data_IF_515690741496
#
_entry.id   IF_515690741496
#
_cell.length_a   1.000
_cell.length_b   1.000
_cell.length_c   1.000
_cell.angle_alpha   90.00
_cell.angle_beta   90.00
_cell.angle_gamma   90.00
#
_symmetry.space_group_name_H-M   'P 1'
#
loop_
_entity.id
_entity.type
_entity.pdbx_description
1 polymer ?
#
# COMPACT_ATOMS: atom_id res chain seq x y z
N UNK A 1 34.19 -8.67 41.34
CA UNK A 1 33.73 -9.67 41.65
C UNK A 1 32.44 -9.19 41.31
N UNK A 2 31.60 -9.36 40.77
CA UNK A 2 29.65 -9.47 41.72
C UNK A 2 29.83 -10.69 42.35
N UNK A 3 29.42 -10.50 43.86
CA UNK A 3 28.59 -11.05 44.60
C UNK A 3 27.93 -12.32 43.88
N UNK A 4 28.23 -13.78 44.27
CA UNK A 4 27.34 -14.68 44.01
C UNK A 4 25.83 -14.51 44.22
N UNK A 5 25.44 -13.84 45.47
CA UNK A 5 23.80 -13.59 46.08
C UNK A 5 23.36 -12.59 44.60
N UNK A 6 24.01 -11.31 44.36
CA UNK A 6 23.36 -10.73 43.07
C UNK A 6 23.20 -11.12 41.75
N UNK A 7 23.96 -12.29 41.38
CA UNK A 7 23.66 -12.87 40.16
C UNK A 7 22.40 -13.84 40.35
N UNK A 8 22.19 -14.62 41.62
CA UNK A 8 20.89 -15.27 41.80
C UNK A 8 19.99 -14.75 41.88
N UNK A 9 19.70 -13.27 42.36
CA UNK A 9 18.83 -12.15 42.24
C UNK A 9 18.23 -11.69 40.90
N UNK A 10 19.23 -11.75 40.08
CA UNK A 10 19.16 -11.04 39.26
C UNK A 10 18.82 -12.23 37.84
N UNK A 11 19.33 -13.65 38.04
CA UNK A 11 18.67 -14.59 37.45
C UNK A 11 17.51 -15.26 38.05
N UNK A 12 16.58 -14.64 39.20
CA UNK A 12 15.33 -14.96 39.95
C UNK A 12 14.62 -14.18 39.31
N UNK A 13 15.01 -12.54 39.27
CA UNK A 13 14.01 -11.64 38.90
C UNK A 13 13.92 -11.87 37.29
N UNK A 14 14.61 -12.33 36.48
CA UNK A 14 14.97 -12.79 35.03
C UNK A 14 13.58 -13.81 34.90
N UNK A 15 13.85 -14.65 35.50
CA UNK A 15 13.07 -16.39 35.27
C UNK A 15 11.57 -15.59 35.53
N UNK A 16 11.20 -15.14 36.71
CA UNK A 16 10.15 -14.24 37.01
C UNK A 16 9.53 -13.21 36.00
N UNK A 17 10.53 -12.47 35.57
CA UNK A 17 9.92 -11.32 34.31
C UNK A 17 9.38 -12.18 33.23
N UNK A 18 9.90 -13.38 33.00
CA UNK A 18 9.79 -13.80 31.43
C UNK A 18 8.47 -14.49 31.98
N UNK A 19 8.04 -15.42 33.17
CA UNK A 19 7.05 -16.56 33.08
C UNK A 19 5.78 -15.29 33.40
N UNK A 20 6.17 -13.90 34.15
CA UNK A 20 4.99 -12.62 34.14
C UNK A 20 4.42 -12.41 32.59
N UNK A 21 5.48 -12.12 32.14
CA UNK A 21 5.20 -11.86 30.15
C UNK A 21 4.29 -12.89 29.80
N UNK A 22 4.71 -14.10 29.55
CA UNK A 22 4.61 -15.09 28.92
C UNK A 22 2.92 -15.50 29.51
N UNK A 23 2.65 -15.21 30.72
CA UNK A 23 0.97 -15.66 31.47
C UNK A 23 0.50 -14.15 30.81
N UNK A 24 0.88 -13.28 31.00
CA UNK A 24 0.23 -11.76 30.64
C UNK A 24 -0.44 -12.16 29.05
N UNK A 25 0.62 -12.48 28.45
CA UNK A 25 0.29 -12.83 26.54
C UNK A 25 -0.53 -13.72 26.49
N UNK A 26 -0.12 -15.01 26.99
CA UNK A 26 -1.14 -15.65 26.89
C UNK A 26 -2.85 -15.84 27.04
N UNK A 27 -2.73 -14.75 28.37
CA UNK A 27 -4.18 -14.58 29.09
C UNK A 27 -4.64 -12.97 28.12
N UNK A 28 -3.95 -12.47 27.54
CA UNK A 28 -4.39 -11.84 26.62
C UNK A 28 -5.43 -12.01 25.44
N UNK A 29 -5.44 -13.45 25.17
CA UNK A 29 -6.45 -13.97 23.99
C UNK A 29 -5.62 -14.57 22.87
N UNK A 30 -6.23 -15.16 21.76
CA UNK A 30 -5.68 -15.58 20.64
C UNK A 30 -4.85 -13.89 19.98
N UNK A 31 -3.97 -14.50 19.09
CA UNK A 31 -3.26 -13.42 18.31
C UNK A 31 -3.06 -13.93 16.75
N UNK A 32 -4.12 -13.19 15.99
CA UNK A 32 -3.60 -13.29 14.50
C UNK A 32 -3.17 -12.44 13.79
N UNK A 33 -1.75 -12.53 13.20
CA UNK A 33 -1.11 -11.96 12.55
C UNK A 33 -0.40 -10.14 13.76
N UNK A 34 -0.35 -10.37 14.66
CA UNK A 34 0.29 -9.57 15.35
C UNK A 34 -0.92 -8.40 16.07
N UNK A 35 -2.01 -8.93 16.19
CA UNK A 35 -3.31 -8.06 16.38
C UNK A 35 -4.15 -9.38 17.28
N UNK A 36 -5.13 -8.74 18.20
CA UNK A 36 -5.93 -9.34 18.88
C UNK A 36 -6.78 -9.92 17.97
N UNK A 37 -7.71 -10.91 18.37
CA UNK A 37 -8.87 -11.60 17.60
C UNK A 37 -10.20 -10.63 18.02
N UNK A 38 -10.30 -10.28 19.30
CA UNK A 38 -11.24 -9.29 19.70
C UNK A 38 -11.40 -7.94 19.39
N UNK A 39 -9.88 -7.05 19.15
CA UNK A 39 -9.78 -6.03 18.69
C UNK A 39 -10.39 -5.89 16.95
N UNK A 40 -9.59 -6.81 16.31
CA UNK A 40 -10.43 -7.09 15.02
C UNK A 40 -12.12 -7.29 14.55
N UNK A 41 -12.52 -7.90 15.63
CA UNK A 41 -13.79 -8.28 15.85
C UNK A 41 -14.55 -6.89 15.86
N UNK A 42 -13.82 -6.32 16.38
CA UNK A 42 -14.36 -4.65 17.19
C UNK A 42 -14.35 -3.66 16.06
N UNK A 43 -13.24 -3.57 15.01
CA UNK A 43 -13.00 -2.92 14.48
C UNK A 43 -13.85 -3.65 13.14
N UNK A 44 -13.95 -4.66 12.78
CA UNK A 44 -15.52 -5.21 11.66
C UNK A 44 -16.54 -4.40 12.39
N UNK A 45 -17.13 -4.60 13.41
CA UNK A 45 -18.20 -4.05 13.96
C UNK A 45 -18.26 -2.86 13.86
N UNK A 46 -17.24 -1.87 14.16
CA UNK A 46 -17.12 -0.36 13.50
C UNK A 46 -17.18 0.39 12.48
N UNK A 47 -16.94 -1.01 11.50
CA UNK A 47 -16.86 -0.38 9.85
C UNK A 47 -18.51 -0.42 9.70
N UNK A 48 -19.12 -1.51 10.32
CA UNK A 48 -20.25 -1.12 9.83
C UNK A 48 -21.51 -0.34 10.23
N UNK A 49 -20.95 0.12 11.27
CA UNK A 49 -21.67 1.84 11.72
C UNK A 49 -20.87 3.08 11.54
N UNK A 50 -20.14 3.19 10.53
CA UNK A 50 -19.52 4.46 10.18
C UNK A 50 -20.03 4.81 8.61
N UNK A 51 -21.26 5.62 9.09
CA UNK A 51 -21.81 5.67 8.07
C UNK A 51 -22.12 7.24 6.82
N UNK A 52 -22.49 7.30 5.44
CA UNK A 52 -22.90 8.70 5.08
C UNK A 52 -24.28 8.06 4.73
N UNK A 53 -25.16 8.85 5.72
CA UNK A 53 -26.60 9.20 5.27
C UNK A 53 -27.54 9.65 4.34
N UNK A 54 -27.73 9.22 3.77
CA UNK A 54 -29.19 9.63 3.17
C UNK A 54 -30.57 8.40 3.12
N UNK A 55 -31.23 8.70 3.92
CA UNK A 55 -32.88 8.95 3.42
C UNK A 55 -33.24 7.13 3.50
N UNK A 56 -34.24 6.96 5.22
CA UNK A 56 -35.18 6.14 5.24
C UNK A 56 -35.04 4.70 5.72
N UNK A 57 -35.24 4.40 6.62
CA UNK A 57 -35.32 3.56 7.29
C UNK A 57 -35.89 2.07 7.12
N UNK A 58 -35.58 1.04 6.12
CA UNK A 58 -36.25 -0.01 5.39
C UNK A 58 -36.17 -1.41 6.13
N UNK A 59 -37.32 -1.64 6.71
CA UNK A 59 -37.21 -2.99 7.65
C UNK A 59 -36.35 -4.44 7.26
N UNK A 60 -36.71 -5.35 8.11
CA UNK A 60 -35.15 -6.31 7.37
C UNK A 60 -35.89 -7.30 6.28
N UNK A 61 -35.63 -7.00 5.13
CA UNK A 61 -36.24 -7.86 4.01
C UNK A 61 -35.20 -9.45 4.01
N UNK A 62 -35.80 -10.47 3.44
CA UNK A 62 -35.44 -12.18 3.91
C UNK A 62 -33.77 -11.69 2.39
N UNK A 63 -33.05 -11.22 2.38
CA UNK A 63 -31.46 -11.43 1.27
C UNK A 63 -30.82 -10.50 2.05
N UNK A 64 -30.38 -11.16 2.69
CA UNK A 64 -28.55 -10.42 3.11
C UNK A 64 -27.89 -11.09 1.77
N UNK A 65 -27.69 -10.41 1.20
CA UNK A 65 -26.67 -10.66 -0.34
C UNK A 65 -25.01 -10.39 1.01
N UNK A 66 -24.08 -11.56 0.76
CA UNK A 66 -22.99 -11.77 1.33
C UNK A 66 -22.35 -10.82 1.32
N UNK A 67 -22.17 -9.39 2.08
CA UNK A 67 -21.27 -8.73 2.30
C UNK A 67 -19.84 -9.30 1.42
N UNK A 68 -19.01 -8.41 0.41
CA UNK A 68 -17.35 -9.40 0.60
C UNK A 68 -16.80 -9.31 2.06
N UNK A 69 -16.17 -10.75 2.45
CA UNK A 69 -15.32 -10.88 3.42
C UNK A 69 -14.29 -9.52 2.90
N UNK A 70 -13.49 -8.95 4.27
CA UNK A 70 -12.53 -7.74 3.92
C UNK A 70 -11.37 -8.83 3.57
N UNK A 71 -10.68 -8.11 2.59
CA UNK A 71 -9.51 -8.99 2.15
C UNK A 71 -8.67 -9.57 3.24
N UNK A 72 -7.94 -10.33 3.21
CA UNK A 72 -7.05 -10.81 4.61
C UNK A 72 -5.56 -9.77 4.66
N UNK A 73 -4.99 -8.32 5.98
CA UNK A 73 -4.22 -8.14 5.58
C UNK A 73 -3.40 -8.83 5.17
N UNK A 74 -2.28 -8.37 4.69
CA UNK A 74 -1.21 -8.82 3.58
C UNK A 74 -0.34 -9.43 5.35
N UNK A 75 -0.06 -10.74 5.20
CA UNK A 75 1.19 -11.42 6.25
C UNK A 75 2.40 -9.69 6.41
N UNK A 76 2.62 -10.25 8.15
CA UNK A 76 3.50 -9.26 8.22
C UNK A 76 4.98 -9.41 7.76
N UNK A 77 5.33 -8.52 7.26
CA UNK A 77 6.98 -9.11 6.06
C UNK A 77 8.04 -9.50 6.92
N UNK A 78 7.85 -8.31 8.11
CA UNK A 78 8.77 -8.72 8.98
C UNK A 78 8.32 -9.13 10.19
N UNK A 79 8.98 -9.75 11.51
CA UNK A 79 8.78 -10.20 12.77
C UNK A 79 8.82 -8.86 13.00
N UNK A 80 8.33 -8.51 14.35
CA UNK A 80 8.51 -7.45 14.98
C UNK A 80 9.77 -7.85 15.90
N UNK A 81 10.76 -6.34 15.42
CA UNK A 81 12.20 -6.50 16.07
C UNK A 81 11.61 -6.52 17.90
N UNK A 82 11.91 -8.33 18.58
CA UNK A 82 11.36 -7.95 20.06
C UNK A 82 12.52 -6.79 20.65
N UNK A 83 11.84 -6.03 21.48
CA UNK A 83 12.05 -5.10 22.06
C UNK A 83 13.22 -5.42 23.48
N UNK A 84 13.78 -6.40 23.18
CA UNK A 84 14.89 -6.71 24.16
C UNK A 84 16.01 -7.12 23.12
N UNK A 85 15.94 -7.08 21.79
CA UNK A 85 17.48 -6.70 21.16
C UNK A 85 18.03 -6.21 21.43
N UNK A 86 19.19 -6.24 22.19
CA UNK A 86 20.25 -5.33 21.95
C UNK A 86 21.01 -5.43 21.47
N UNK A 87 20.93 -4.43 20.25
CA UNK A 87 22.43 -4.66 19.30
C UNK A 87 23.18 -4.69 19.83
N UNK A 88 24.18 -5.18 19.04
CA UNK A 88 25.58 -5.57 19.82
C UNK A 88 26.25 -4.22 20.10
N UNK A 89 26.88 -3.95 21.54
CA UNK A 89 27.44 -2.59 21.87
C UNK A 89 28.53 -2.22 20.93
N UNK A 90 28.64 -2.02 19.41
CA UNK A 90 28.81 -1.55 18.42
C UNK A 90 29.26 -0.08 19.10
N UNK A 91 30.81 0.20 19.64
CA UNK A 91 31.07 1.43 19.41
C UNK A 91 31.04 2.40 18.27
N UNK A 92 30.67 3.56 18.64
CA UNK A 92 30.87 4.36 17.67
C UNK A 92 32.55 4.60 16.58
N UNK A 93 32.74 4.48 17.67
CA UNK A 93 35.02 4.13 17.05
C UNK A 93 34.88 3.32 16.52
N UNK A 94 34.53 1.75 16.75
CA UNK A 94 33.92 0.80 16.20
C UNK A 94 33.53 1.02 14.57
N UNK A 95 32.53 1.20 14.33
CA UNK A 95 31.30 1.30 13.64
C UNK A 95 32.66 2.70 12.35
N UNK A 96 32.99 3.72 13.07
CA UNK A 96 34.28 4.22 12.37
C UNK A 96 35.26 4.15 11.37
N UNK A 97 35.67 2.79 12.48
CA UNK A 97 36.96 2.30 11.95
C UNK A 97 36.80 1.12 10.91
N UNK A 98 35.97 0.69 10.62
CA UNK A 98 35.05 -0.15 9.31
C UNK A 98 34.15 1.12 8.74
N UNK A 99 33.81 2.05 8.84
CA UNK A 99 33.15 2.76 7.74
C UNK A 99 33.80 4.36 7.00
N UNK A 100 34.91 4.53 7.66
CA UNK A 100 35.75 5.54 7.09
C UNK A 100 36.59 5.68 6.20
N UNK A 101 37.03 4.02 6.07
CA UNK A 101 38.09 3.74 5.23
C UNK A 101 36.80 3.35 3.77
N UNK A 102 36.02 3.09 3.81
CA UNK A 102 35.15 2.16 2.69
C UNK A 102 34.62 3.41 2.25
N UNK A 103 34.44 4.57 2.90
CA UNK A 103 33.89 5.70 2.71
C UNK A 103 34.52 6.51 1.91
N UNK A 104 36.27 6.47 1.78
CA UNK A 104 37.27 7.65 1.49
C UNK A 104 37.03 6.60 -0.09
N UNK A 105 36.78 4.87 -0.49
CA UNK A 105 37.12 5.00 -2.06
C UNK A 105 36.93 6.02 -2.62
N UNK A 106 37.83 6.21 -3.84
CA UNK A 106 37.26 7.33 -4.71
C UNK A 106 36.42 6.96 -5.42
N UNK A 107 36.08 5.70 -6.22
CA UNK A 107 34.69 5.14 -7.01
C UNK A 107 33.00 5.40 -6.60
N UNK A 108 33.04 6.20 -5.44
CA UNK A 108 32.27 6.54 -4.62
C UNK A 108 31.69 7.78 -4.83
N UNK A 109 33.02 8.81 -5.73
CA UNK A 109 32.38 10.46 -5.94
C UNK A 109 32.18 11.49 -4.91
N UNK A 110 31.35 12.01 -4.74
CA UNK A 110 31.38 13.47 -3.69
C UNK A 110 29.85 13.73 -3.94
N UNK A 111 29.21 14.62 -2.80
CA UNK A 111 29.66 14.02 -1.38
C UNK A 111 28.98 12.94 -1.12
N UNK A 112 29.94 12.14 -0.35
CA UNK A 112 29.17 10.98 0.16
C UNK A 112 29.03 10.82 2.16
N UNK A 113 27.71 10.42 1.78
CA UNK A 113 26.89 10.87 3.20
C UNK A 113 27.01 9.07 3.69
N UNK A 114 26.89 9.19 5.08
CA UNK A 114 26.36 8.15 5.51
C UNK A 114 25.72 8.28 7.19
N UNK A 115 25.11 7.21 7.20
CA UNK A 115 24.21 7.80 9.18
C UNK A 115 23.91 6.07 9.26
N UNK A 116 24.05 6.08 10.46
CA UNK A 116 23.96 4.50 11.20
C UNK A 116 22.77 5.23 12.61
N UNK A 117 21.85 4.38 12.62
CA UNK A 117 20.87 4.75 14.42
C UNK A 117 20.69 3.56 14.27
N UNK A 118 20.23 3.30 15.68
CA UNK A 118 20.23 2.62 16.69
C UNK A 118 18.07 2.59 16.17
N UNK A 119 17.61 1.52 15.90
CA UNK A 119 16.25 1.40 15.14
C UNK A 119 15.96 1.53 16.59
N UNK A 120 15.92 0.94 17.93
CA UNK A 120 14.96 0.79 18.88
C UNK A 120 15.04 1.72 19.43
N UNK A 121 15.58 2.46 19.96
CA UNK A 121 17.02 3.49 20.72
C UNK A 121 16.39 5.45 19.85
N UNK A 122 16.58 5.26 18.89
CA UNK A 122 17.20 6.18 17.48
C UNK A 122 18.34 6.83 18.21
N UNK A 123 19.53 6.26 18.74
CA UNK A 123 20.51 6.53 19.10
C UNK A 123 21.44 7.04 17.44
N UNK A 124 22.02 7.93 17.65
CA UNK A 124 23.00 7.90 16.28
C UNK A 124 24.05 7.30 16.74
N UNK A 125 24.77 6.54 16.15
CA UNK A 125 25.84 5.39 16.01
C UNK A 125 26.98 5.55 15.42
N UNK A 126 26.63 6.01 14.14
CA UNK A 126 27.56 6.69 13.29
C UNK A 126 27.52 7.56 12.33
N UNK A 127 27.86 8.86 11.61
CA UNK A 127 27.46 9.66 10.79
C UNK A 127 28.43 10.79 10.22
N UNK A 128 28.70 10.70 8.73
CA UNK A 128 29.33 11.39 8.07
C UNK A 128 28.61 12.21 6.79
N UNK A 129 28.89 13.48 7.02
CA UNK A 129 27.50 14.18 6.35
C UNK A 129 26.35 14.27 6.41
N UNK A 130 26.21 13.41 7.97
CA UNK A 130 24.35 12.48 7.84
C UNK A 130 23.51 14.33 8.08
N UNK A 131 23.82 15.13 8.11
CA UNK A 131 22.87 16.15 7.75
C UNK A 131 22.89 16.85 6.33
N UNK A 132 23.53 16.52 5.44
CA UNK A 132 23.98 17.35 3.92
C UNK A 132 22.83 16.37 2.84
N UNK A 133 21.81 17.56 2.38
CA UNK A 133 21.32 16.70 1.57
C UNK A 133 21.80 16.43 0.50
N UNK A 134 21.55 15.54 -0.71
CA UNK A 134 21.67 14.32 -1.53
C UNK A 134 20.87 14.32 -1.87
N UNK A 135 20.74 14.02 -3.61
CA UNK A 135 19.69 13.54 -4.72
C UNK A 135 19.59 12.38 -4.14
N UNK A 136 17.95 11.84 -3.32
CA UNK A 136 18.03 10.54 -2.48
C UNK A 136 18.09 9.22 -3.77
N UNK A 137 17.65 9.84 -5.27
CA UNK A 137 16.93 8.41 -6.28
C UNK A 137 16.03 8.03 -5.91
N UNK A 138 16.10 6.96 -5.72
CA UNK A 138 14.66 5.88 -5.29
C UNK A 138 14.82 5.63 -3.81
N UNK A 139 15.70 6.43 -3.12
CA UNK A 139 15.63 6.44 -1.65
C UNK A 139 14.70 7.09 -1.15
N UNK A 140 13.50 8.27 -2.23
CA UNK A 140 12.89 8.97 -1.45
C UNK A 140 11.95 7.92 -1.89
N UNK A 141 11.32 7.22 -1.95
CA UNK A 141 9.99 6.28 -2.14
C UNK A 141 9.98 5.78 -0.48
N UNK A 142 11.04 6.33 0.92
CA UNK A 142 10.87 5.45 1.90
C UNK A 142 9.60 6.48 2.43
N UNK A 143 10.08 7.77 2.06
CA UNK A 143 9.29 8.94 2.57
C UNK A 143 7.68 9.14 1.94
N UNK A 144 8.35 8.82 0.68
CA UNK A 144 6.84 8.55 0.43
C UNK A 144 5.55 7.27 0.80
N UNK A 145 6.35 6.00 0.79
CA UNK A 145 5.71 5.39 1.29
C UNK A 145 5.41 5.22 2.61
N UNK A 146 5.82 6.09 3.76
CA UNK A 146 5.65 6.66 5.02
C UNK A 146 4.66 7.28 4.97
N UNK A 147 4.24 8.66 4.19
CA UNK A 147 3.75 9.63 4.45
C UNK A 147 1.93 9.09 3.89
N UNK A 148 2.03 8.01 2.73
CA UNK A 148 0.95 7.07 1.81
C UNK A 148 0.39 6.15 3.09
N UNK A 149 1.32 5.19 3.64
CA UNK A 149 0.50 4.69 4.87
C UNK A 149 0.13 5.31 5.91
N UNK A 150 1.11 6.72 6.63
CA UNK A 150 0.11 7.28 7.76
C UNK A 150 -0.88 8.06 7.37
N UNK A 151 -0.82 8.62 5.98
CA UNK A 151 -2.24 9.55 5.17
C UNK A 151 -3.47 8.70 5.30
N UNK A 152 -3.33 7.36 4.50
CA UNK A 152 -4.49 6.48 4.15
C UNK A 152 -4.77 5.52 4.63
N UNK A 153 -3.67 4.70 5.56
CA UNK A 153 -3.62 3.60 5.88
C UNK A 153 -3.45 2.01 5.56
N UNK A 154 -3.08 1.44 6.17
CA UNK A 154 -1.85 -0.04 5.34
C UNK A 154 -3.75 -0.97 4.63
N UNK A 155 -5.10 -0.84 4.57
CA UNK A 155 -6.13 -1.35 4.42
C UNK A 155 -6.70 -0.44 2.85
N UNK A 156 -6.07 0.76 2.86
CA UNK A 156 -6.52 1.66 1.91
C UNK A 156 -6.90 0.88 0.78
N UNK A 157 -7.54 1.14 -0.68
CA UNK A 157 -8.02 0.78 -1.79
C UNK A 157 -8.18 2.19 -2.63
N UNK A 158 -7.81 1.39 -4.00
CA UNK A 158 -8.01 2.41 -4.96
C UNK A 158 -8.63 1.48 -6.19
N UNK A 159 -9.67 2.41 -6.43
CA UNK A 159 -11.05 1.95 -6.93
C UNK A 159 -11.64 2.65 -8.20
N UNK A 160 -11.59 1.66 -9.36
CA UNK A 160 -12.02 1.94 -10.44
C UNK A 160 -13.13 1.73 -10.65
N UNK A 161 -14.10 2.38 -11.26
CA UNK A 161 -15.81 1.89 -10.93
C UNK A 161 -16.26 2.64 -12.33
N UNK A 162 -18.05 2.35 -12.33
CA UNK A 162 -18.24 3.13 -13.30
C UNK A 162 -19.69 3.47 -13.25
N UNK A 163 -19.78 4.84 -13.63
CA UNK A 163 -21.03 5.47 -13.17
C UNK A 163 -21.51 6.10 -14.77
N UNK A 164 -23.25 5.86 -14.61
CA UNK A 164 -23.99 6.59 -15.85
C UNK A 164 -24.59 7.59 -15.62
N UNK A 165 -25.16 8.09 -16.44
CA UNK A 165 -26.24 9.24 -16.63
C UNK A 165 -27.74 8.83 -15.79
N UNK A 166 -28.08 9.78 -15.50
CA UNK A 166 -29.51 9.56 -15.10
C UNK A 166 -30.67 8.68 -15.99
N UNK A 167 -30.90 9.12 -17.42
CA UNK A 167 -30.96 8.73 -18.68
C UNK A 167 -30.19 7.22 -19.59
N UNK A 168 -29.10 6.96 -18.46
CA UNK A 168 -28.44 6.14 -19.37
C UNK A 168 -27.60 6.05 -20.24
N UNK A 169 -27.76 7.12 -21.09
CA UNK A 169 -27.13 7.31 -22.35
C UNK A 169 -25.66 7.39 -22.45
N UNK A 170 -25.17 7.87 -21.23
CA UNK A 170 -23.73 7.78 -21.00
C UNK A 170 -23.15 7.14 -20.12
N UNK A 171 -22.11 6.06 -20.18
CA UNK A 171 -21.23 5.64 -19.13
C UNK A 171 -19.92 6.08 -19.21
N UNK A 172 -20.00 6.49 -17.98
CA UNK A 172 -17.99 6.63 -17.53
C UNK A 172 -17.26 5.69 -16.78
N UNK A 173 -16.22 5.63 -17.79
CA UNK A 173 -15.19 4.86 -16.52
C UNK A 173 -14.82 5.19 -15.38
N UNK A 174 -14.26 5.64 -14.60
CA UNK A 174 -14.04 6.43 -13.30
C UNK A 174 -12.82 5.91 -13.10
N UNK A 175 -11.37 6.51 -13.02
CA UNK A 175 -10.25 5.99 -12.49
C UNK A 175 -10.27 6.54 -11.38
N UNK A 176 -9.86 5.63 -10.08
CA UNK A 176 -9.56 5.72 -8.70
C UNK A 176 -7.67 5.94 -8.45
N UNK A 177 -7.35 5.71 -9.13
CA UNK A 177 -5.70 5.91 -9.16
C UNK A 177 -4.78 4.48 -8.85
N UNK A 178 -5.48 3.50 -9.50
CA UNK A 178 -4.87 2.14 -9.57
C UNK A 178 -4.08 1.79 -10.58
N UNK A 179 -2.68 1.89 -10.17
CA UNK A 179 -1.81 1.40 -11.23
C UNK A 179 -1.88 -0.30 -11.32
N UNK A 180 -2.40 -0.74 -10.86
CA UNK A 180 -2.37 -2.22 -10.67
C UNK A 180 -3.56 -3.24 -11.59
N UNK A 181 -4.63 -2.81 -11.76
CA UNK A 181 -5.93 -2.65 -12.68
C UNK A 181 -5.01 -3.46 -13.64
N UNK A 182 -5.15 -4.98 -13.33
CA UNK A 182 -5.27 -5.72 -14.56
C UNK A 182 -6.91 -6.35 -15.75
N UNK A 183 -6.35 -7.08 -16.93
CA UNK A 183 -7.37 -7.63 -17.54
C UNK A 183 -8.49 -8.16 -16.92
N UNK A 184 -8.52 -9.20 -16.14
CA UNK A 184 -9.34 -9.66 -15.26
C UNK A 184 -10.29 -9.19 -14.45
N UNK A 185 -10.03 -8.27 -13.82
CA UNK A 185 -10.69 -7.03 -13.05
C UNK A 185 -11.01 -5.83 -13.87
N UNK A 186 -10.39 -5.41 -14.75
CA UNK A 186 -10.86 -4.95 -16.18
C UNK A 186 -12.19 -5.13 -16.47
N UNK A 187 -12.29 -6.82 -17.24
CA UNK A 187 -13.51 -7.61 -17.35
C UNK A 187 -14.27 -8.11 -16.45
N UNK A 188 -14.38 -8.23 -15.42
CA UNK A 188 -15.11 -8.32 -14.22
C UNK A 188 -16.08 -7.23 -14.49
N UNK A 189 -15.18 -6.10 -14.33
CA UNK A 189 -16.16 -5.04 -14.37
C UNK A 189 -16.73 -4.45 -15.55
N UNK A 190 -16.72 -4.78 -16.42
CA UNK A 190 -17.45 -4.73 -17.79
C UNK A 190 -18.27 -5.38 -18.21
N UNK A 191 -17.97 -6.51 -17.10
CA UNK A 191 -19.49 -7.93 -16.85
C UNK A 191 -20.46 -7.11 -15.79
N UNK A 192 -20.22 -6.94 -14.55
CA UNK A 192 -20.88 -6.16 -14.19
C UNK A 192 -21.69 -5.00 -14.71
N UNK A 193 -20.57 -4.53 -15.30
CA UNK A 193 -21.44 -3.14 -15.83
C UNK A 193 -22.63 -3.73 -16.94
N UNK A 194 -21.72 -4.58 -18.19
CA UNK A 194 -23.47 -4.83 -18.95
C UNK A 194 -24.39 -5.62 -18.28
N UNK A 195 -24.49 -6.46 -16.88
CA UNK A 195 -25.80 -7.02 -16.13
C UNK A 195 -26.09 -5.45 -15.88
N UNK A 196 -26.03 -4.72 -14.96
CA UNK A 196 -26.88 -3.23 -14.32
C UNK A 196 -27.08 -2.75 -15.53
N UNK A 197 -26.72 -2.59 -16.86
CA UNK A 197 -27.41 -1.81 -17.65
C UNK A 197 -28.57 -2.75 -18.67
N UNK A 198 -28.56 -4.14 -18.34
CA UNK A 198 -29.66 -5.22 -18.45
C UNK A 198 -30.47 -4.94 -17.96
N UNK A 199 -30.89 -4.61 -16.53
CA UNK A 199 -31.10 -5.01 -15.32
C UNK A 199 -32.23 -3.45 -15.37
N UNK A 200 -31.67 -2.17 -15.98
CA UNK A 200 -31.79 -0.97 -16.05
C UNK A 200 -32.80 -1.15 -17.36
N UNK A 201 -33.13 -1.78 -18.47
CA UNK A 201 -33.29 -2.07 -19.81
C UNK A 201 -32.35 -0.67 -20.40
N UNK A 202 -31.17 -0.69 -20.10
CA UNK A 202 -30.19 0.84 -20.78
C UNK A 202 -29.76 0.02 -22.09
N UNK A 203 -29.49 0.88 -22.97
CA UNK A 203 -28.90 1.00 -24.11
C UNK A 203 -27.80 2.35 -24.18
N UNK A 204 -26.71 2.20 -23.65
CA UNK A 204 -26.08 3.37 -23.77
C UNK A 204 -25.31 3.91 -24.93
N UNK A 205 -25.31 4.75 -25.47
CA UNK A 205 -24.69 5.52 -27.00
C UNK A 205 -23.64 5.72 -26.89
N UNK A 206 -23.11 5.79 -25.78
CA UNK A 206 -21.85 6.47 -25.37
C UNK A 206 -20.88 6.43 -23.89
N UNK A 207 -19.49 6.38 -24.26
CA UNK A 207 -18.19 5.70 -23.39
C UNK A 207 -17.76 7.25 -23.13
N UNK A 208 -17.77 7.29 -22.19
CA UNK A 208 -16.16 8.09 -21.31
C UNK A 208 -15.69 7.95 -20.30
N UNK A 209 -14.23 8.94 -20.22
CA UNK A 209 -13.42 8.08 -19.06
C UNK A 209 -13.02 9.46 -17.97
N UNK A 210 -13.05 9.38 -16.97
CA UNK A 210 -12.84 10.39 -15.87
C UNK A 210 -11.62 10.01 -15.17
N UNK A 211 -10.40 10.89 -15.00
CA UNK A 211 -9.26 10.88 -14.81
C UNK A 211 -9.07 12.31 -13.73
N UNK A 212 -9.97 12.78 -13.26
CA UNK A 212 -10.15 14.18 -12.79
C UNK A 212 -9.71 14.08 -11.61
N UNK A 213 -9.48 12.89 -10.79
CA UNK A 213 -8.71 12.81 -9.39
C UNK A 213 -8.01 13.17 -9.31
N UNK A 214 -6.83 13.48 -10.54
CA UNK A 214 -5.84 13.46 -10.60
C UNK A 214 -5.27 14.82 -11.61
N UNK A 215 -5.03 15.78 -11.11
CA UNK A 215 -4.73 17.52 -11.53
C UNK A 215 -3.22 17.49 -11.98
N UNK A 216 -3.24 18.48 -12.94
CA UNK A 216 -1.74 18.72 -13.37
C UNK A 216 -0.52 17.80 -14.10
N UNK A 217 0.88 18.23 -14.21
CA UNK A 217 1.64 17.88 -14.93
C UNK A 217 1.20 15.93 -15.42
N UNK A 218 1.08 15.05 -16.59
CA UNK A 218 1.24 13.61 -16.22
C UNK A 218 2.58 13.09 -16.26
N UNK A 219 3.74 14.06 -17.26
CA UNK A 219 5.02 13.83 -16.64
C UNK A 219 6.06 14.36 -15.92
N UNK A 220 6.51 13.68 -15.31
CA UNK A 220 7.66 14.28 -14.14
C UNK A 220 8.73 14.62 -15.58
N UNK A 221 9.47 15.98 -14.96
CA UNK A 221 10.38 16.68 -15.92
C UNK A 221 11.99 15.88 -15.41
N UNK A 222 11.65 14.71 -14.80
CA UNK A 222 13.16 14.07 -14.33
C UNK A 222 13.15 12.76 -15.07
N UNK A 223 12.28 12.56 -16.11
CA UNK A 223 12.62 11.25 -16.95
C UNK A 223 11.66 11.68 -18.74
N UNK A 224 12.43 11.13 -19.79
CA UNK A 224 12.07 10.94 -21.03
C UNK A 224 12.08 9.71 -21.45
N UNK A 225 12.11 8.50 -20.47
CA UNK A 225 12.18 7.08 -20.73
C UNK A 225 10.75 7.06 -21.30
N UNK A 226 10.88 5.48 -22.30
CA UNK A 226 9.82 4.97 -22.90
C UNK A 226 9.49 4.16 -21.67
N UNK A 227 10.38 3.97 -20.28
CA UNK A 227 9.60 2.89 -19.57
C UNK A 227 8.90 3.49 -18.54
N UNK A 228 8.70 5.43 -18.83
CA UNK A 228 7.88 6.44 -17.59
C UNK A 228 6.73 6.27 -17.96
N UNK A 229 5.59 6.20 -17.51
CA UNK A 229 4.29 5.91 -17.62
C UNK A 229 3.59 7.14 -17.21
N UNK A 230 2.82 7.92 -18.18
CA UNK A 230 2.04 9.44 -17.50
C UNK A 230 1.12 8.74 -16.28
N UNK A 231 1.63 9.58 -15.37
CA UNK A 231 0.99 9.63 -13.89
C UNK A 231 -0.36 10.44 -14.41
N UNK A 232 -1.49 8.89 -14.65
CA UNK A 232 -2.72 9.59 -14.77
C UNK A 232 -4.02 8.06 -13.58
N UNK A 233 -5.50 9.19 -13.25
CA UNK A 233 -6.22 8.29 -12.06
C UNK A 233 -6.40 6.87 -13.51
N UNK A 234 -6.66 7.09 -13.97
CA UNK A 234 -7.23 5.34 -15.13
C UNK A 234 -5.92 4.94 -15.68
N UNK A 235 -5.82 3.72 -15.46
CA UNK A 235 -4.80 2.59 -16.48
C UNK A 235 -4.96 1.05 -16.08
N UNK A 236 -4.50 0.74 -16.85
CA UNK A 236 -3.91 -1.21 -17.07
C UNK A 236 -2.49 -1.34 -16.81
N UNK A 237 -2.33 -1.95 -15.76
CA UNK A 237 -1.17 -2.27 -15.69
C UNK A 237 0.05 -1.81 -15.63
N UNK A 238 0.23 -0.55 -15.18
CA UNK A 238 0.55 0.72 -15.05
C UNK A 238 0.86 0.92 -16.81
N UNK A 239 0.14 0.90 -17.36
CA UNK A 239 0.49 1.52 -18.69
C UNK A 239 1.36 0.41 -19.69
N UNK A 240 1.83 -0.50 -19.47
CA UNK A 240 2.88 -1.27 -19.90
C UNK A 240 2.42 -1.56 -21.55
N UNK A 241 2.55 -2.20 -22.57
CA UNK A 241 2.02 -2.39 -23.67
C UNK A 241 2.91 -4.11 -23.96
N UNK A 242 3.41 -4.06 -22.89
CA UNK A 242 4.04 -5.32 -23.07
C UNK A 242 3.44 -6.64 -22.18
N UNK A 243 3.78 -8.00 -21.99
CA UNK A 243 3.07 -8.87 -21.07
C UNK A 243 3.90 -9.00 -19.85
N UNK A 244 5.15 -8.44 -19.89
CA UNK A 244 6.24 -8.36 -18.55
C UNK A 244 5.65 -8.32 -17.22
N UNK A 245 6.07 -8.21 -15.98
CA UNK A 245 5.22 -8.09 -15.01
C UNK A 245 6.61 -7.24 -14.04
N UNK A 246 7.71 -6.80 -14.57
CA UNK A 246 9.13 -6.38 -13.97
C UNK A 246 9.64 -5.96 -15.01
N UNK A 247 10.36 -5.11 -14.32
CA UNK A 247 11.96 -4.48 -15.01
C UNK A 247 11.22 -3.31 -16.10
N UNK A 248 12.35 -2.78 -16.94
CA UNK A 248 11.54 -1.40 -17.90
C UNK A 248 10.39 -2.48 -18.94
N UNK A 249 9.65 -1.52 -19.41
CA UNK A 249 9.03 -1.95 -20.47
C UNK A 249 8.46 -1.06 -20.83
N UNK A 250 8.06 -0.96 -22.16
CA UNK A 250 7.09 0.49 -22.94
C UNK A 250 5.91 0.94 -22.64
N UNK A 251 5.71 1.89 -22.29
CA UNK A 251 4.36 2.40 -21.86
C UNK A 251 3.51 3.17 -23.07
N UNK A 252 2.47 2.88 -22.75
CA UNK A 252 1.41 3.56 -23.20
C UNK A 252 1.55 4.73 -23.28
N UNK A 253 1.02 5.92 -24.66
CA UNK A 253 1.35 7.20 -24.39
C UNK A 253 0.42 7.74 -24.20
N UNK A 254 -1.47 7.47 -23.95
CA UNK A 254 -2.24 7.98 -23.58
C UNK A 254 -3.05 6.09 -22.77
N UNK A 255 -2.22 6.01 -21.38
CA UNK A 255 -3.15 4.49 -20.70
C UNK A 255 -4.19 4.58 -20.55
N UNK A 256 -4.66 5.89 -19.87
CA UNK A 256 -6.46 5.96 -19.75
C UNK A 256 -7.37 6.02 -21.00
N UNK A 257 -6.95 6.49 -22.20
CA UNK A 257 -7.29 6.22 -23.49
C UNK A 257 -7.85 4.64 -24.00
N UNK A 258 -6.16 3.76 -23.72
CA UNK A 258 -5.94 2.53 -23.87
C UNK A 258 -6.74 1.94 -22.83
N UNK A 259 -6.98 2.07 -21.79
CA UNK A 259 -7.68 1.22 -20.67
C UNK A 259 -8.98 1.49 -21.08
N UNK A 260 -10.00 2.69 -21.69
CA UNK A 260 -11.13 2.74 -21.98
C UNK A 260 -11.41 2.05 -23.25
N UNK A 261 -10.90 2.08 -24.23
CA UNK A 261 -10.85 1.59 -25.53
C UNK A 261 -11.35 -0.46 -25.17
N UNK A 262 -10.27 -0.89 -24.76
CA UNK A 262 -10.18 -2.09 -23.99
C UNK A 262 -11.40 -2.94 -22.85
N UNK A 263 -12.08 -1.95 -22.41
CA UNK A 263 -12.96 -1.39 -21.59
C UNK A 263 -14.47 -1.49 -22.90
N UNK A 264 -14.54 -0.18 -23.79
CA UNK A 264 -15.33 -0.59 -24.66
C UNK A 264 -15.64 -2.18 -25.10
N UNK A 265 -14.40 -2.31 -25.53
CA UNK A 265 -14.37 -3.85 -26.57
C UNK A 265 -14.83 -5.00 -25.36
N UNK A 266 -14.48 -4.48 -24.38
CA UNK A 266 -15.48 -6.20 -23.08
C UNK A 266 -16.72 -5.84 -22.81
N UNK A 267 -17.42 -4.17 -23.34
CA UNK A 267 -18.46 -3.77 -23.12
C UNK A 267 -19.13 -4.33 -24.24
N UNK A 268 -18.55 -4.44 -25.81
CA UNK A 268 -19.27 -4.80 -26.78
C UNK A 268 -18.94 -6.45 -26.88
N UNK A 269 -18.20 -7.05 -26.70
CA UNK A 269 -18.46 -8.62 -26.52
C UNK A 269 -19.85 -9.02 -25.47
N UNK A 270 -20.13 -8.14 -24.71
CA UNK A 270 -21.00 -8.51 -23.91
C UNK A 270 -22.51 -7.85 -24.59
N UNK A 271 -22.63 -7.40 -25.82
CA UNK A 271 -23.78 -6.85 -26.42
C UNK A 271 -24.39 -5.29 -25.97
N UNK A 272 -23.40 -4.81 -25.40
CA UNK A 272 -23.23 -3.21 -24.85
C UNK A 272 -22.62 -2.85 -25.68
N UNK A 273 -23.59 -1.77 -26.89
CA UNK A 273 -22.39 -0.79 -27.50
C UNK A 273 -22.35 0.34 -27.22
N UNK A 274 -21.35 1.35 -27.12
CA UNK A 274 -20.98 2.42 -27.11
C UNK A 274 -20.09 3.20 -27.58
#
# INVERSE_FOLDING_TARGET
>A
MLERNVLRLAAGSAVAGVALAATAAGLAGPWDGGQRTAERDRAAARVATGGAHHGRAAAPGPSASRAPAPAPSAPAVLAPLAATARAPDASATALAGVLDPLLRAPALGSPRTASVVDAATGRPLYGRGAATPVVPASTVKIATAAAALSALGPDHRLTTGVVATRDARTVTLVGGGDPTLDEGRLEALATATAEALRARGAAPAALTYDTSRYVGPVRHRIGAGDDIAPVTALMTRAGRLDRSTSGPAPRAADPARETARAFAELLAARGVRV
#
